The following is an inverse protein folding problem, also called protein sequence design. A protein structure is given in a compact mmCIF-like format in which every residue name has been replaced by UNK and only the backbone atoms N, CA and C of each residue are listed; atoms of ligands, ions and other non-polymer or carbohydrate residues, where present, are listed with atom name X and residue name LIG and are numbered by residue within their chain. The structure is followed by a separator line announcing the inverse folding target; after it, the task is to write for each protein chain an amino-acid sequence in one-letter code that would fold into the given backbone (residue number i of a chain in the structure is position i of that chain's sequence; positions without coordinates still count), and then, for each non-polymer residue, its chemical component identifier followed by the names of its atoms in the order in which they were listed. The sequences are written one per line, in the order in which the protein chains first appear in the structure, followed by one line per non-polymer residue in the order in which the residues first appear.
data_IF_220938694926
#
_entry.id   IF_220938694926
#
_cell.length_a   1.000
_cell.length_b   1.000
_cell.length_c   1.000
_cell.angle_alpha   90.00
_cell.angle_beta   90.00
_cell.angle_gamma   90.00
#
_symmetry.space_group_name_H-M   'P 1'
#
loop_
_entity.id
_entity.type
_entity.pdbx_description
1 polymer ?
#
# COMPACT_ATOMS: atom_id res chain seq x y z
N UNK A 1 -12.05 9.93 -15.66
CA UNK A 1 -11.04 8.63 -15.54
C UNK A 1 -9.80 8.98 -16.25
N UNK A 2 -9.81 9.45 -17.65
CA UNK A 2 -8.39 9.26 -18.34
C UNK A 2 -7.28 10.70 -18.01
N UNK A 3 -7.67 11.88 -16.74
CA UNK A 3 -7.82 12.53 -17.13
C UNK A 3 -6.53 12.61 -16.05
N UNK A 4 -6.24 11.47 -15.35
CA UNK A 4 -5.68 11.25 -14.11
C UNK A 4 -4.59 10.27 -14.06
N UNK A 5 -4.48 9.45 -14.94
CA UNK A 5 -3.09 8.75 -15.77
C UNK A 5 -2.64 9.54 -16.87
N UNK A 6 -3.34 10.33 -17.49
CA UNK A 6 -2.20 11.47 -18.39
C UNK A 6 -1.51 12.39 -17.55
N UNK A 7 -1.98 13.11 -16.21
CA UNK A 7 -1.06 13.72 -15.75
C UNK A 7 0.22 12.84 -14.71
N UNK A 8 0.07 11.35 -14.58
CA UNK A 8 1.16 10.56 -14.30
C UNK A 8 2.25 10.30 -15.22
N UNK A 9 1.39 10.10 -16.09
CA UNK A 9 2.64 9.82 -17.33
C UNK A 9 3.12 11.30 -18.30
N UNK A 10 2.49 12.37 -18.14
CA UNK A 10 2.98 13.32 -18.52
C UNK A 10 4.19 14.29 -17.48
N UNK A 11 4.42 13.88 -16.40
CA UNK A 11 5.55 14.20 -15.77
C UNK A 11 6.96 14.01 -16.61
N UNK A 12 6.77 14.81 -17.13
CA UNK A 12 8.86 14.21 -17.46
C UNK A 12 9.49 13.93 -16.29
N UNK A 13 10.52 12.81 -16.17
CA UNK A 13 11.22 12.81 -14.93
C UNK A 13 12.17 13.79 -14.07
N UNK A 14 11.66 14.43 -13.18
CA UNK A 14 12.60 15.51 -12.69
C UNK A 14 13.76 15.19 -12.93
N UNK A 15 15.16 15.42 -13.75
CA UNK A 15 16.46 14.60 -13.81
C UNK A 15 17.22 14.69 -12.51
N UNK A 16 16.61 15.16 -11.19
CA UNK A 16 17.47 14.50 -10.20
C UNK A 16 16.83 14.08 -9.14
N UNK A 17 15.79 13.46 -9.44
CA UNK A 17 15.18 12.61 -8.16
C UNK A 17 16.02 11.28 -8.00
N UNK A 18 17.19 11.08 -7.46
CA UNK A 18 17.85 9.48 -7.24
C UNK A 18 17.29 8.28 -7.12
N UNK A 19 17.03 7.50 -8.03
CA UNK A 19 16.29 6.10 -8.05
C UNK A 19 16.23 5.42 -6.38
N UNK A 20 17.46 5.80 -5.29
CA UNK A 20 17.35 5.29 -3.99
C UNK A 20 16.43 5.53 -3.48
N UNK A 21 15.94 7.20 -3.53
CA UNK A 21 14.64 7.48 -2.59
C UNK A 21 13.27 6.86 -2.95
N UNK A 22 12.82 6.86 -4.45
CA UNK A 22 11.59 6.01 -4.69
C UNK A 22 11.61 4.85 -4.08
N UNK A 23 12.67 4.15 -4.39
CA UNK A 23 13.05 2.77 -3.73
C UNK A 23 13.03 2.87 -2.11
N UNK A 24 13.18 3.71 -1.38
CA UNK A 24 13.44 3.87 0.48
C UNK A 24 11.84 4.14 0.69
N UNK A 25 11.37 5.16 -0.23
CA UNK A 25 9.62 4.93 -0.10
C UNK A 25 8.76 3.71 -0.14
N UNK A 26 8.93 3.21 -1.47
CA UNK A 26 8.46 1.80 -1.78
C UNK A 26 8.67 0.87 -0.60
N UNK A 27 9.96 0.84 0.16
CA UNK A 27 10.62 -0.55 1.28
C UNK A 27 9.30 0.09 2.30
N UNK A 28 9.01 1.24 2.67
CA UNK A 28 8.63 2.11 4.00
C UNK A 28 7.02 2.18 4.10
N UNK A 29 6.20 2.20 2.75
CA UNK A 29 4.96 2.22 2.82
C UNK A 29 4.61 0.76 2.51
N UNK A 30 5.01 0.13 1.70
CA UNK A 30 4.45 -1.00 0.98
C UNK A 30 4.38 -2.30 2.70
N UNK A 31 4.95 -2.26 3.44
CA UNK A 31 5.04 -2.99 4.46
C UNK A 31 4.10 -3.29 5.72
N UNK A 32 3.94 -1.68 6.20
CA UNK A 32 3.14 -2.18 7.70
C UNK A 32 2.09 -1.75 8.04
N UNK A 33 1.24 -0.57 6.77
CA UNK A 33 0.02 -0.29 7.73
C UNK A 33 -1.11 -0.27 6.14
N UNK A 34 -2.15 -0.77 6.91
CA UNK A 34 -3.61 -1.86 6.34
C UNK A 34 -4.81 -0.78 6.41
N UNK A 35 -5.66 -0.08 6.13
CA UNK A 35 -7.19 0.19 6.58
C UNK A 35 -8.03 -0.92 6.00
N UNK A 36 -8.56 -1.34 7.93
CA UNK A 36 -9.66 -2.41 7.68
C UNK A 36 -10.72 -1.67 8.33
N UNK A 37 -11.74 -2.73 7.57
CA UNK A 37 -13.50 -2.35 7.92
C UNK A 37 -13.33 -2.62 9.56
N UNK A 38 -13.86 -1.65 10.01
CA UNK A 38 -13.96 -1.99 11.74
C UNK A 38 -15.02 -3.44 12.09
N UNK A 39 -15.51 -3.47 12.11
CA UNK A 39 -16.70 -4.59 12.50
C UNK A 39 -16.25 -5.79 11.35
N UNK A 40 -16.22 -5.98 10.34
CA UNK A 40 -15.89 -7.30 9.85
C UNK A 40 -13.78 -7.75 10.03
N UNK A 41 -12.98 -6.44 10.49
CA UNK A 41 -11.64 -6.69 9.77
C UNK A 41 -10.89 -6.75 8.85
N UNK A 42 -11.70 -7.52 7.98
CA UNK A 42 -11.16 -7.19 6.45
C UNK A 42 -10.53 -5.95 6.20
N UNK A 43 -9.36 -6.07 5.13
CA UNK A 43 -8.78 -5.17 4.52
C UNK A 43 -9.68 -4.65 3.53
N UNK A 44 -9.40 -2.80 3.26
CA UNK A 44 -10.01 -2.02 2.51
C UNK A 44 -9.26 -1.95 1.26
N UNK A 45 -9.20 -2.15 0.31
CA UNK A 45 -8.18 -2.06 -0.31
C UNK A 45 -8.88 -0.67 -1.52
N UNK A 46 -7.83 -0.01 -2.45
CA UNK A 46 -8.31 1.04 -3.45
C UNK A 46 -9.03 0.57 -4.63
N UNK A 47 -9.42 -0.78 -4.61
CA UNK A 47 -10.45 -1.18 -5.80
C UNK A 47 -12.01 -1.13 -4.88
N UNK A 48 -12.01 -1.41 -3.76
CA UNK A 48 -12.91 -0.97 -3.28
C UNK A 48 -13.89 0.09 -2.98
N UNK A 49 -12.66 0.77 -2.44
CA UNK A 49 -12.86 2.28 -2.18
C UNK A 49 -11.83 3.71 -3.38
N UNK A 50 -12.65 3.57 -4.31
CA UNK A 50 -11.12 4.51 -5.23
C UNK A 50 -11.14 5.74 -4.74
N UNK A 51 -12.03 6.82 -3.67
CA UNK A 51 -11.70 7.22 -2.90
C UNK A 51 -10.25 7.37 -1.99
N UNK A 52 -9.84 6.30 -1.90
CA UNK A 52 -8.47 5.85 -1.02
C UNK A 52 -7.27 6.50 -1.69
N UNK A 53 -7.55 6.54 -3.19
CA UNK A 53 -6.36 6.85 -3.85
C UNK A 53 -6.28 8.79 -3.61
N UNK A 54 -7.26 9.18 -3.34
CA UNK A 54 -7.15 10.76 -3.22
C UNK A 54 -5.80 11.13 -1.22
N UNK A 55 -5.81 10.35 -0.82
CA UNK A 55 -4.74 10.24 0.01
C UNK A 55 -3.52 10.12 -0.39
N UNK A 56 -3.18 11.40 0.29
CA UNK A 56 -1.39 11.35 -0.05
C UNK A 56 -0.59 11.45 1.11
N UNK A 57 0.03 10.49 1.21
CA UNK A 57 1.19 9.85 2.24
C UNK A 57 2.38 10.64 1.62
N UNK A 58 2.79 11.31 2.73
CA UNK A 58 4.54 11.54 2.33
C UNK A 58 5.08 10.90 3.94
N UNK A 59 6.54 10.36 3.54
CA UNK A 59 7.28 9.83 4.62
C UNK A 59 8.55 11.05 4.54
N UNK A 60 8.74 11.46 6.19
CA UNK A 60 9.85 12.42 6.39
C UNK A 60 10.69 11.32 7.11
N UNK A 61 11.77 10.67 6.59
CA UNK A 61 12.83 9.70 7.75
C UNK A 61 13.54 11.39 8.59
N UNK A 62 14.09 10.57 9.77
CA UNK A 62 14.06 11.03 10.84
C UNK A 62 15.32 10.10 11.44
N UNK A 63 16.77 9.63 11.02
CA UNK A 63 16.74 8.96 11.48
C UNK A 63 17.65 8.66 12.89
N UNK A 64 17.35 10.50 13.28
CA UNK A 64 17.56 10.60 15.01
C UNK A 64 16.37 10.66 15.95
N UNK A 65 15.26 10.35 15.01
CA UNK A 65 14.06 10.08 15.70
C UNK A 65 13.98 8.52 16.50
N UNK A 66 13.26 8.89 17.93
CA UNK A 66 13.29 7.24 18.31
C UNK A 66 12.32 6.43 17.66
N UNK A 67 11.63 6.74 16.60
CA UNK A 67 10.78 6.46 15.62
C UNK A 67 10.84 6.16 14.00
N UNK A 68 12.33 6.82 13.87
CA UNK A 68 12.68 6.65 12.62
C UNK A 68 12.42 7.70 11.26
N UNK A 69 11.29 8.80 11.70
CA UNK A 69 10.44 9.39 11.16
C UNK A 69 9.07 9.65 11.46
N UNK A 70 8.65 10.29 10.44
CA UNK A 70 6.98 10.04 10.60
C UNK A 70 6.12 10.16 9.04
N UNK A 71 5.26 9.19 8.86
CA UNK A 71 4.06 9.96 7.69
C UNK A 71 3.07 10.64 8.00
N UNK A 72 3.57 11.47 7.49
CA UNK A 72 2.30 12.93 6.94
C UNK A 72 0.98 12.13 6.21
N UNK A 73 0.03 12.04 6.31
CA UNK A 73 -1.01 12.09 5.51
C UNK A 73 -2.06 13.14 5.43
N UNK A 74 -2.17 13.53 4.21
CA UNK A 74 -2.82 14.50 3.64
C UNK A 74 -3.98 14.19 2.63
N UNK A 75 -5.18 15.28 2.40
CA UNK A 75 -6.09 14.60 1.99
C UNK A 75 -6.42 15.97 1.31
N UNK A 76 -7.80 15.53 -0.14
CA UNK A 76 -7.84 16.94 -0.54
C UNK A 76 -8.62 17.77 0.28
N UNK A 77 -8.38 19.43 -0.05
CA UNK A 77 -8.75 20.75 0.65
C UNK A 77 -10.22 20.45 1.18
N UNK A 78 -11.42 20.39 -0.16
CA UNK A 78 -12.61 20.08 0.00
C UNK A 78 -13.43 18.81 1.12
N UNK A 79 -12.39 18.00 1.26
CA UNK A 79 -12.76 16.98 2.30
C UNK A 79 -13.17 17.17 3.56
N UNK A 80 -12.44 18.12 4.16
CA UNK A 80 -12.45 19.20 5.33
C UNK A 80 -12.15 17.86 6.56
N UNK A 81 -10.80 17.15 6.04
CA UNK A 81 -10.48 16.59 6.84
C UNK A 81 -8.68 17.21 7.18
N UNK A 82 -8.10 17.42 8.05
CA UNK A 82 -7.41 17.73 8.76
C UNK A 82 -5.85 16.72 8.33
N UNK A 83 -4.70 17.30 7.86
CA UNK A 83 -3.13 16.25 7.73
C UNK A 83 -3.50 15.76 8.93
N UNK A 84 -2.44 14.61 9.11
CA UNK A 84 -1.99 14.04 10.49
C UNK A 84 -0.70 13.10 10.27
N UNK A 85 -0.08 12.90 11.17
CA UNK A 85 1.20 12.57 11.07
C UNK A 85 0.96 11.24 12.31
N UNK A 86 1.92 9.58 11.82
CA UNK A 86 2.05 8.58 12.22
C UNK A 86 3.39 8.07 12.48
N UNK A 87 3.94 7.53 13.60
CA UNK A 87 5.13 7.05 13.49
C UNK A 87 5.68 6.00 12.12
N UNK A 88 6.99 6.39 11.73
CA UNK A 88 7.69 5.52 10.48
C UNK A 88 7.55 4.39 11.55
N UNK A 89 8.36 4.22 12.28
CA UNK A 89 8.94 2.71 12.73
C UNK A 89 8.86 2.71 14.32
N UNK A 90 7.51 2.56 15.06
CA UNK A 90 7.29 2.57 16.06
C UNK A 90 7.93 1.47 16.68
N UNK A 91 8.40 2.14 18.18
CA UNK A 91 9.29 0.90 18.83
C UNK A 91 8.49 0.22 19.58
N UNK A 92 9.06 -1.18 20.15
CA UNK A 92 8.12 -1.87 20.64
C UNK A 92 7.66 -1.23 22.18
N UNK A 93 8.44 -0.64 22.90
CA UNK A 93 7.57 0.09 24.01
C UNK A 93 6.40 0.74 23.79
N UNK A 94 6.46 1.95 22.40
CA UNK A 94 5.27 2.43 21.96
C UNK A 94 4.25 1.32 21.64
N UNK A 95 4.41 -0.13 20.94
CA UNK A 95 3.35 -0.75 20.42
C UNK A 95 2.67 -1.18 21.52
N UNK A 96 3.69 -1.68 23.10
CA UNK A 96 2.70 -2.64 23.51
C UNK A 96 1.63 -1.20 24.28
N UNK A 97 2.21 -0.50 24.30
CA UNK A 97 0.53 0.97 24.76
C UNK A 97 -0.27 0.93 23.43
N UNK A 98 -0.05 0.32 22.16
CA UNK A 98 -1.65 0.28 21.60
C UNK A 98 -2.29 -0.59 21.46
N UNK A 99 -3.50 -0.35 20.81
CA UNK A 99 -4.59 -1.41 21.02
C UNK A 99 -4.30 -2.23 19.78
N UNK A 100 -4.18 -3.44 20.58
CA UNK A 100 -3.91 -4.66 19.67
C UNK A 100 -5.86 -4.92 19.32
N UNK A 101 -5.45 -5.74 17.96
CA UNK A 101 -6.79 -5.95 16.81
C UNK A 101 -6.12 -7.57 16.12
N UNK A 102 -6.99 -8.50 16.89
CA UNK A 102 -6.88 -10.03 16.55
C UNK A 102 -7.78 -10.24 15.18
N UNK A 103 -7.21 -10.88 14.09
CA UNK A 103 -7.62 -11.49 13.00
C UNK A 103 -8.29 -10.55 11.76
N UNK A 104 -7.02 -9.36 12.00
CA UNK A 104 -7.01 -8.77 10.83
C UNK A 104 -6.72 -9.55 9.69
N UNK A 105 -7.86 -9.47 8.45
CA UNK A 105 -8.08 -10.76 7.25
C UNK A 105 -7.60 -9.56 5.78
N UNK A 106 -6.30 -9.93 5.09
CA UNK A 106 -5.67 -9.51 4.29
C UNK A 106 -5.45 -10.31 3.66
N UNK A 107 -5.56 -10.27 2.12
CA UNK A 107 -5.59 -11.29 0.88
C UNK A 107 -5.71 -12.56 1.75
N UNK A 108 -6.81 -13.31 2.10
CA UNK A 108 -7.21 -14.03 2.70
C UNK A 108 -6.13 -14.65 3.70
N UNK A 109 -5.25 -14.14 4.13
CA UNK A 109 -4.58 -14.47 5.28
C UNK A 109 -5.00 -13.88 6.39
N UNK A 110 -5.27 -14.51 7.93
CA UNK A 110 -5.35 -13.90 9.17
C UNK A 110 -3.89 -13.57 9.56
N UNK A 111 -4.26 -12.16 10.81
CA UNK A 111 -3.19 -11.62 11.31
C UNK A 111 -3.27 -10.64 12.38
N UNK A 112 -2.89 -10.57 12.93
CA UNK A 112 -2.64 -10.10 14.44
C UNK A 112 -2.29 -8.09 13.31
N UNK A 113 -2.26 -7.36 14.36
CA UNK A 113 -2.46 -5.87 14.12
C UNK A 113 -2.36 -4.68 15.21
N UNK A 114 -1.91 -3.49 15.20
CA UNK A 114 -1.62 -2.46 16.48
C UNK A 114 -2.35 -1.09 15.86
N UNK A 115 -3.69 -0.72 16.51
CA UNK A 115 -4.18 0.57 16.01
C UNK A 115 -3.23 1.55 16.00
N UNK A 116 -3.22 2.24 14.81
CA UNK A 116 -1.85 3.37 14.92
C UNK A 116 -3.28 4.79 15.51
N UNK A 117 -1.58 5.20 16.22
CA UNK A 117 -1.90 6.69 17.02
C UNK A 117 -1.24 7.64 16.33
N UNK A 118 -1.99 8.94 16.30
CA UNK A 118 -1.56 10.15 16.07
C UNK A 118 0.10 10.48 17.07
N UNK A 119 0.89 10.69 16.01
CA UNK A 119 2.02 11.63 16.36
C UNK A 119 1.58 12.85 17.56
N UNK A 120 0.69 13.27 16.65
CA UNK A 120 0.19 15.08 16.98
C UNK A 120 -0.53 14.96 18.39
N UNK A 121 0.09 15.73 19.40
CA UNK A 121 -0.55 15.88 20.62
C UNK A 121 -1.89 16.38 20.67
N UNK A 122 -2.28 17.37 20.08
CA UNK A 122 -3.31 18.51 19.79
C UNK A 122 -4.40 17.52 18.95
N UNK A 123 -3.99 16.11 18.71
CA UNK A 123 -5.12 16.40 17.42
C UNK A 123 -6.39 16.07 17.82
N UNK A 124 -7.55 16.39 16.93
CA UNK A 124 -9.00 16.42 16.83
C UNK A 124 -9.54 14.99 17.80
N UNK A 125 -9.18 14.00 17.59
CA UNK A 125 -9.29 13.17 18.08
C UNK A 125 -8.74 12.53 19.19
N UNK A 126 -7.89 12.74 19.73
CA UNK A 126 -6.97 12.30 20.24
C UNK A 126 -5.87 11.13 19.95
N UNK A 127 -5.36 10.15 20.12
CA UNK A 127 -4.25 8.82 19.73
C UNK A 127 -5.31 8.40 18.63
N UNK A 128 -6.33 8.14 18.41
CA UNK A 128 -7.22 7.73 17.62
C UNK A 128 -7.42 8.24 15.98
N UNK A 129 -6.83 9.29 15.83
CA UNK A 129 -7.20 10.54 15.29
C UNK A 129 -6.92 9.82 13.89
N UNK A 130 -5.48 8.83 13.58
CA UNK A 130 -5.86 8.07 12.28
C UNK A 130 -6.96 7.63 11.79
N UNK A 131 -7.40 6.48 12.43
CA UNK A 131 -8.62 6.10 12.45
C UNK A 131 -9.79 6.73 12.01
N UNK A 132 -10.46 7.73 13.31
CA UNK A 132 -11.14 8.90 12.88
C UNK A 132 -11.31 9.30 11.83
N UNK A 133 -10.17 9.56 11.96
CA UNK A 133 -9.67 10.87 10.24
C UNK A 133 -10.29 9.94 9.22
N UNK A 134 -9.53 8.89 8.48
CA UNK A 134 -9.91 7.96 7.80
C UNK A 134 -11.26 7.73 7.34
N UNK A 135 -11.86 7.74 8.68
CA UNK A 135 -13.89 6.75 8.78
C UNK A 135 -14.29 7.89 8.02
N UNK A 136 -13.95 9.48 8.44
CA UNK A 136 -14.82 10.29 7.94
C UNK A 136 -14.21 10.77 6.24
N UNK A 137 -13.35 10.49 6.65
CA UNK A 137 -12.72 10.80 5.07
C UNK A 137 -13.40 9.49 3.83
N UNK A 138 -13.73 8.68 4.11
CA UNK A 138 -14.41 7.49 3.58
C UNK A 138 -15.66 7.19 3.72
N UNK A 139 -16.16 8.22 4.48
CA UNK A 139 -17.46 7.65 5.01
C UNK A 139 -17.93 6.53 5.68
N UNK A 140 -17.05 5.53 5.73
CA UNK A 140 -17.21 4.35 6.57
C UNK A 140 -16.24 3.79 7.49
N UNK A 141 -16.65 3.32 8.86
CA UNK A 141 -16.13 3.42 9.91
C UNK A 141 -14.70 2.29 9.52
N UNK A 142 -13.26 2.36 9.80
CA UNK A 142 -12.61 1.84 9.54
C UNK A 142 -11.26 2.16 10.57
N UNK A 143 -10.28 1.08 10.63
CA UNK A 143 -9.17 0.83 11.24
C UNK A 143 -7.97 1.32 10.34
N UNK A 144 -6.84 2.23 11.03
CA UNK A 144 -5.29 2.26 10.64
C UNK A 144 -4.80 1.46 11.15
N UNK A 145 -4.65 0.25 10.93
CA UNK A 145 -3.97 -0.85 11.42
C UNK A 145 -2.33 -0.92 11.25
N UNK A 146 -1.47 -0.91 11.83
CA UNK A 146 0.11 -1.87 12.06
C UNK A 146 0.29 -2.70 11.99
N UNK A 147 0.33 -3.51 11.01
CA UNK A 147 0.63 -5.02 11.00
C UNK A 147 1.40 -5.89 12.08
N UNK A 148 1.77 -6.56 12.75
CA UNK A 148 2.42 -7.18 13.80
C UNK A 148 3.50 -7.96 13.15
N UNK A 149 4.09 -8.24 13.73
CA UNK A 149 5.53 -8.17 13.12
C UNK A 149 5.53 -10.31 13.21
N UNK A 150 4.39 -10.57 13.10
CA UNK A 150 3.93 -12.08 12.52
C UNK A 150 4.30 -12.59 11.41
N UNK A 151 4.59 -13.59 11.30
CA UNK A 151 5.41 -14.22 9.89
C UNK A 151 4.42 -14.96 9.51
N UNK A 152 3.87 -14.73 7.77
CA UNK A 152 3.29 -15.47 7.07
C UNK A 152 3.59 -16.43 6.49
N UNK A 153 2.77 -17.74 6.75
CA UNK A 153 3.31 -19.07 6.02
C UNK A 153 3.01 -18.91 4.47
N UNK A 154 3.75 -19.18 3.61
CA UNK A 154 3.90 -18.83 2.18
C UNK A 154 3.19 -20.43 1.64
N UNK A 155 1.81 -19.95 0.82
CA UNK A 155 1.25 -21.09 0.19
C UNK A 155 1.91 -22.16 -0.73
N UNK A 156 1.96 -23.34 -0.27
CA UNK A 156 2.63 -24.21 -1.45
C UNK A 156 2.55 -24.24 -2.61
N UNK A 157 3.50 -24.20 -3.70
CA UNK A 157 2.95 -24.43 -5.07
C UNK A 157 2.77 -25.46 -5.80
N UNK A 158 2.62 -25.50 -6.76
CA UNK A 158 1.97 -26.97 -7.80
C UNK A 158 3.81 -27.96 -7.54
N UNK A 159 4.69 -26.75 -8.13
CA UNK A 159 6.14 -27.36 -8.50
C UNK A 159 6.71 -27.93 -7.04
N UNK A 160 6.30 -26.87 -5.32
CA UNK A 160 7.06 -27.32 -4.13
C UNK A 160 5.94 -27.59 -3.25
N UNK A 161 4.94 -28.35 -3.41
CA UNK A 161 3.91 -28.92 -2.28
C UNK A 161 4.19 -28.77 -1.29
N UNK A 162 5.65 -29.30 -0.68
CA UNK A 162 6.23 -29.49 0.73
C UNK A 162 6.76 -28.07 1.11
N UNK A 163 6.62 -26.75 0.69
CA UNK A 163 7.04 -25.64 0.92
C UNK A 163 7.14 -25.00 2.09
N UNK A 164 8.01 -25.26 3.01
CA UNK A 164 8.03 -24.46 4.36
C UNK A 164 8.66 -23.34 4.65
N UNK A 165 7.70 -22.50 4.28
CA UNK A 165 9.02 -20.96 4.06
C UNK A 165 7.46 -19.71 4.57
N UNK A 166 7.86 -18.93 5.57
CA UNK A 166 7.91 -17.47 5.85
C UNK A 166 8.04 -16.67 5.71
N UNK A 167 6.68 -15.95 5.33
CA UNK A 167 7.48 -14.55 4.80
C UNK A 167 6.44 -13.01 5.55
N UNK A 168 7.24 -12.11 5.94
CA UNK A 168 6.71 -10.93 6.65
C UNK A 168 5.58 -11.11 5.16
N UNK A 169 5.05 -9.15 5.24
CA UNK A 169 3.73 -8.92 4.13
C UNK A 169 4.19 -8.66 3.07
N UNK A 170 4.84 -9.64 1.84
CA UNK A 170 5.05 -9.25 0.54
C UNK A 170 3.95 -10.24 -0.34
N UNK A 171 3.46 -9.31 -1.36
CA UNK A 171 2.29 -10.07 -2.39
C UNK A 171 2.82 -11.54 -2.76
N UNK A 172 2.19 -12.20 -2.23
CA UNK A 172 2.48 -13.98 -2.86
C UNK A 172 4.02 -14.20 -2.04
N UNK A 173 5.36 -13.83 -2.56
CA UNK A 173 6.24 -14.88 -2.26
C UNK A 173 7.46 -13.41 -2.01
N UNK A 174 8.62 -13.64 -1.00
CA UNK A 174 9.32 -12.99 -0.46
C UNK A 174 10.40 -12.44 -1.27
N UNK A 175 10.69 -13.47 -2.52
CA UNK A 175 11.67 -12.84 -3.52
C UNK A 175 11.17 -13.15 -4.95
N UNK A 176 11.06 -12.04 -5.69
CA UNK A 176 10.64 -11.72 -6.94
C UNK A 176 11.61 -12.08 -7.92
N UNK A 177 11.70 -12.74 -8.45
CA UNK A 177 13.19 -13.01 -9.89
C UNK A 177 12.46 -12.53 -11.23
N UNK A 178 13.36 -11.88 -11.42
CA UNK A 178 13.33 -11.45 -12.74
C UNK A 178 14.47 -11.21 -13.90
N UNK A 179 14.83 -10.90 -15.19
CA UNK A 179 15.91 -10.62 -15.41
C UNK A 179 15.90 -10.06 -16.66
N UNK A 180 16.81 -8.98 -17.42
CA UNK A 180 16.37 -8.19 -18.36
C UNK A 180 16.15 -8.18 -19.43
N UNK A 181 16.09 -9.43 -19.96
CA UNK A 181 15.60 -10.07 -21.02
C UNK A 181 14.30 -9.90 -21.04
N UNK A 182 13.30 -10.35 -19.74
CA UNK A 182 12.31 -10.74 -19.98
C UNK A 182 11.42 -9.75 -19.52
N UNK A 183 12.22 -8.02 -18.84
CA UNK A 183 11.98 -6.70 -19.31
C UNK A 183 11.68 -6.16 -20.81
N UNK A 184 12.73 -6.57 -21.38
CA UNK A 184 12.74 -5.84 -22.65
C UNK A 184 11.75 -6.81 -23.15
N UNK A 185 11.69 -7.65 -23.33
CA UNK A 185 10.57 -8.47 -24.16
C UNK A 185 9.44 -7.73 -23.55
N UNK A 186 8.70 -7.52 -22.06
CA UNK A 186 7.48 -7.53 -22.18
C UNK A 186 7.81 -5.74 -22.47
N UNK A 187 8.79 -5.06 -22.86
CA UNK A 187 8.49 -3.59 -22.88
C UNK A 187 8.05 -3.11 -24.39
N UNK A 188 8.89 -4.83 -25.26
CA UNK A 188 8.41 -4.70 -26.50
C UNK A 188 7.30 -4.94 -26.70
N UNK A 189 6.35 -5.90 -26.05
CA UNK A 189 4.97 -6.44 -26.15
C UNK A 189 4.06 -5.45 -26.07
N UNK A 190 4.38 -4.14 -25.10
CA UNK A 190 3.38 -3.11 -24.70
C UNK A 190 3.78 -2.18 -25.98
N UNK A 191 4.68 -2.17 -25.99
CA UNK A 191 5.14 -1.00 -27.51
C UNK A 191 4.40 -1.50 -28.54
N UNK A 192 4.36 -2.58 -28.99
CA UNK A 192 3.58 -3.13 -30.19
C UNK A 192 2.03 -3.12 -29.67
N UNK A 193 1.62 -3.76 -28.88
CA UNK A 193 0.10 -3.17 -28.66
C UNK A 193 -0.44 -1.71 -28.47
N UNK A 194 0.60 -0.93 -27.72
CA UNK A 194 -0.19 0.63 -28.09
C UNK A 194 0.31 0.89 -29.34
N UNK A 195 1.17 0.96 -30.11
CA UNK A 195 0.69 1.03 -31.54
C UNK A 195 -0.17 0.25 -32.53
N UNK A 196 -0.44 -0.93 -32.27
CA UNK A 196 -1.40 -1.48 -33.20
C UNK A 196 -3.07 -0.69 -32.75
N UNK A 197 -3.39 -0.08 -32.26
CA UNK A 197 -4.71 0.53 -31.98
C UNK A 197 -4.73 2.27 -33.84
N UNK A 198 -3.89 1.94 -33.97
CA UNK A 198 -3.91 2.75 -35.55
C UNK A 198 -4.61 1.76 -36.87
N UNK A 199 -4.71 0.80 -36.87
CA UNK A 199 -5.07 -0.02 -37.82
C UNK A 199 -6.91 -0.82 -37.82
N UNK A 200 -7.83 0.11 -37.44
CA UNK A 200 -8.87 -0.63 -37.32
C UNK A 200 -9.75 -2.21 -37.14
N UNK A 201 -8.83 -3.08 -36.35
CA UNK A 201 -9.09 -4.10 -36.08
C UNK A 201 -8.35 -4.10 -34.68
N UNK A 202 -9.35 -4.47 -33.24
CA UNK A 202 -9.07 -5.24 -32.39
C UNK A 202 -8.17 -6.28 -32.30
N UNK A 203 -7.14 -6.58 -32.61
CA UNK A 203 -6.48 -7.53 -32.45
C UNK A 203 -5.37 -8.02 -31.16
N UNK A 204 -5.08 -6.80 -30.51
CA UNK A 204 -4.39 -7.21 -29.45
C UNK A 204 -4.90 -7.99 -28.53
N UNK A 205 -4.75 -9.03 -28.29
CA UNK A 205 -4.86 -10.16 -27.38
C UNK A 205 -3.86 -10.17 -26.27
N UNK A 206 -3.88 -9.85 -25.46
CA UNK A 206 -2.78 -10.13 -24.44
C UNK A 206 -3.25 -11.12 -23.93
N UNK A 207 -2.45 -12.51 -24.46
CA UNK A 207 -2.75 -13.62 -23.33
C UNK A 207 -2.51 -14.26 -22.35
N UNK A 208 -3.34 -14.24 -20.92
CA UNK A 208 -2.99 -14.28 -19.68
C UNK A 208 -3.82 -13.56 -18.80
N UNK A 209 -5.08 -12.53 -19.38
CA UNK A 209 -6.04 -12.65 -18.80
C UNK A 209 -7.36 -13.55 -19.59
N UNK A 210 -7.35 -14.41 -18.56
CA UNK A 210 -8.69 -15.56 -18.90
C UNK A 210 -9.92 -14.96 -18.46
N UNK A 211 -10.28 -14.06 -19.20
CA UNK A 211 -11.91 -14.61 -18.82
C UNK A 211 -12.67 -15.92 -18.53
N UNK A 212 -12.59 -16.18 -17.44
CA UNK A 212 -13.56 -17.21 -16.76
C UNK A 212 -13.97 -16.31 -15.14
N UNK A 213 -15.08 -15.92 -16.04
CA UNK A 213 -16.55 -16.19 -14.46
C UNK A 213 -17.72 -17.01 -15.53
#
# INVERSE_FOLDING_TARGET
MFSAAKRFLSREPAHDTPPLQITKIFDAVRTWLVIVDAKTRVAITARDFNKMFLIDPKIHVGESDTYGGKIEISFPADSGCEPLNIPLRPTQDWLENWRMVNNVIVWESNSDGYVVVSLDPDAVYGPDTPSKTLSRFLGRTVLLVLKAPKLRWVLPTTNFPNLRASAMFRDGYPILVANDSSFEDIAKQVRMAANAEGDGEDTFKIHGFNNEV
#
